data_IF_192442510865
#
_entry.id   IF_192442510865
#
_cell.length_a   1.000
_cell.length_b   1.000
_cell.length_c   1.000
_cell.angle_alpha   90.00
_cell.angle_beta   90.00
_cell.angle_gamma   90.00
#
_symmetry.space_group_name_H-M   'P 1'
#
loop_
_entity.id
_entity.type
_entity.pdbx_description
1 polymer ?
#
# COMPACT_ATOMS: atom_id res chain seq x y z
N UNK A 1 3.04 -27.51 -14.24
CA UNK A 1 3.80 -26.57 -12.88
C UNK A 1 2.95 -25.42 -12.82
N UNK A 2 2.75 -25.37 -11.01
CA UNK A 2 1.69 -24.67 -10.71
C UNK A 2 1.60 -23.23 -10.54
N UNK A 3 0.47 -22.72 -11.44
CA UNK A 3 0.88 -20.96 -11.22
C UNK A 3 0.50 -20.35 -10.30
N UNK A 4 0.66 -18.96 -10.33
CA UNK A 4 0.51 -17.91 -9.47
C UNK A 4 -1.25 -18.22 -9.28
N UNK A 5 -1.94 -18.19 -9.54
CA UNK A 5 -3.49 -17.97 -9.73
C UNK A 5 -3.87 -19.10 -9.13
N UNK A 6 -3.32 -20.22 -9.35
CA UNK A 6 -3.39 -21.44 -8.46
C UNK A 6 -3.23 -21.71 -7.14
N UNK A 7 -2.20 -21.25 -6.81
CA UNK A 7 -1.71 -21.00 -5.86
C UNK A 7 -2.51 -19.94 -4.47
N UNK A 8 -2.77 -18.94 -5.55
CA UNK A 8 -3.93 -17.51 -4.66
C UNK A 8 -5.03 -18.60 -4.31
N UNK A 9 -5.49 -18.95 -5.45
CA UNK A 9 -6.82 -19.88 -5.25
C UNK A 9 -7.02 -20.98 -4.22
N UNK A 10 -6.04 -21.38 -3.30
CA UNK A 10 -5.50 -22.46 -2.66
C UNK A 10 -5.45 -21.93 -1.69
N UNK A 11 -4.94 -20.82 -1.06
CA UNK A 11 -4.95 -19.62 -0.10
C UNK A 11 -6.26 -19.25 0.16
N UNK A 12 -6.70 -18.99 -1.00
CA UNK A 12 -7.95 -18.28 -0.47
C UNK A 12 -8.90 -18.86 -0.20
N UNK A 13 -9.11 -20.49 -0.51
CA UNK A 13 -10.16 -21.39 -0.06
C UNK A 13 -10.10 -21.98 1.47
N UNK A 14 -8.68 -21.70 1.56
CA UNK A 14 -8.31 -21.75 3.68
C UNK A 14 -8.81 -21.06 4.13
N UNK A 15 -10.02 -19.67 3.46
CA UNK A 15 -10.65 -18.96 4.17
C UNK A 15 -12.32 -19.19 5.17
N UNK A 16 -12.15 -20.52 4.01
CA UNK A 16 -13.62 -21.17 4.96
C UNK A 16 -13.34 -21.96 5.79
N UNK A 17 -12.44 -22.36 5.82
CA UNK A 17 -11.76 -23.04 7.25
C UNK A 17 -11.91 -22.07 8.57
N UNK A 18 -11.53 -20.95 8.18
CA UNK A 18 -11.73 -19.86 9.17
C UNK A 18 -13.15 -19.55 9.68
N UNK A 19 -13.53 -19.14 8.53
CA UNK A 19 -15.11 -19.11 9.02
C UNK A 19 -15.82 -19.18 9.82
N UNK A 20 -15.78 -20.49 9.84
CA UNK A 20 -16.36 -21.46 10.81
C UNK A 20 -15.85 -20.87 12.46
N UNK A 21 -14.78 -19.96 12.84
CA UNK A 21 -14.20 -19.40 13.63
C UNK A 21 -14.82 -18.14 13.93
N UNK A 22 -15.89 -17.40 13.04
CA UNK A 22 -16.39 -16.07 13.02
C UNK A 22 -15.18 -15.07 12.60
N UNK A 23 -14.20 -15.63 11.45
CA UNK A 23 -13.31 -14.66 11.45
C UNK A 23 -13.93 -14.26 10.34
N UNK A 24 -13.53 -12.59 9.90
CA UNK A 24 -14.03 -12.19 9.00
C UNK A 24 -13.02 -11.92 7.71
N UNK A 25 -13.28 -11.89 6.28
CA UNK A 25 -12.32 -11.95 5.10
C UNK A 25 -10.92 -11.41 5.26
N UNK A 26 -11.10 -9.55 6.29
CA UNK A 26 -10.22 -8.75 6.05
C UNK A 26 -9.16 -9.58 7.67
N UNK A 27 -10.09 -9.75 8.30
CA UNK A 27 -9.14 -10.71 9.46
C UNK A 27 -8.31 -11.88 8.92
N UNK A 28 -9.14 -12.69 8.17
CA UNK A 28 -8.29 -13.62 7.68
C UNK A 28 -7.27 -13.36 6.78
N UNK A 29 -7.06 -12.24 5.63
CA UNK A 29 -5.87 -11.70 5.23
C UNK A 29 -5.14 -11.21 6.13
N UNK A 30 -5.26 -10.53 7.35
CA UNK A 30 -4.17 -10.13 8.10
C UNK A 30 -3.52 -11.56 8.74
N UNK A 31 -4.22 -12.25 9.13
CA UNK A 31 -3.98 -14.07 9.50
C UNK A 31 -2.70 -14.31 8.87
N UNK A 32 -3.47 -14.74 7.44
CA UNK A 32 -2.74 -15.06 6.29
C UNK A 32 -1.41 -14.57 5.75
N UNK A 33 -1.03 -13.17 5.89
CA UNK A 33 0.10 -11.79 6.17
C UNK A 33 1.16 -12.67 6.86
N UNK A 34 0.78 -12.91 8.38
CA UNK A 34 1.72 -13.22 9.66
C UNK A 34 2.38 -14.38 9.24
N UNK A 35 1.43 -15.69 8.88
CA UNK A 35 1.97 -16.69 8.47
C UNK A 35 2.90 -17.45 7.26
N UNK A 36 2.57 -16.53 6.28
CA UNK A 36 2.97 -16.37 4.81
C UNK A 36 4.07 -15.40 4.99
N UNK A 37 4.30 -14.45 5.75
CA UNK A 37 6.09 -13.88 5.84
C UNK A 37 6.12 -14.63 6.94
N UNK A 38 6.33 -15.21 7.66
CA UNK A 38 7.26 -16.49 8.59
C UNK A 38 7.57 -17.71 7.48
N UNK A 39 6.70 -17.92 7.02
CA UNK A 39 7.26 -19.03 5.61
C UNK A 39 7.95 -18.66 4.64
N UNK A 40 7.63 -17.35 4.07
CA UNK A 40 8.58 -16.70 3.27
C UNK A 40 9.74 -16.17 3.29
N UNK A 41 9.92 -15.85 4.61
CA UNK A 41 11.21 -15.40 5.32
C UNK A 41 12.34 -17.16 5.02
N UNK A 42 11.54 -18.29 5.74
CA UNK A 42 12.20 -19.31 5.71
C UNK A 42 12.52 -20.14 4.38
N UNK A 43 11.62 -19.70 3.30
CA UNK A 43 12.00 -20.62 1.69
C UNK A 43 12.93 -19.60 0.77
N UNK A 44 12.96 -18.21 1.69
CA UNK A 44 14.08 -17.46 1.08
C UNK A 44 15.59 -17.31 1.76
N UNK A 45 15.48 -18.13 3.00
CA UNK A 45 16.81 -18.02 3.66
C UNK A 45 16.73 -16.82 4.52
N UNK A 46 16.24 -16.26 4.98
CA UNK A 46 16.00 -14.64 6.04
C UNK A 46 15.39 -15.03 6.74
N UNK A 47 15.69 -15.98 7.27
CA UNK A 47 15.36 -16.25 8.73
C UNK A 47 15.66 -15.69 10.18
N UNK A 48 17.34 -15.01 9.84
CA UNK A 48 18.22 -14.12 10.45
C UNK A 48 17.77 -13.30 11.09
N UNK A 49 16.32 -12.48 10.28
CA UNK A 49 15.91 -10.98 10.59
C UNK A 49 14.80 -11.45 11.51
N UNK A 50 14.51 -12.39 11.99
CA UNK A 50 13.56 -13.01 13.36
C UNK A 50 14.64 -13.22 14.64
N UNK A 51 13.88 -12.73 15.54
CA UNK A 51 14.60 -13.03 17.22
C UNK A 51 14.78 -14.63 16.89
N UNK A 52 15.81 -15.14 18.00
CA UNK A 52 16.05 -16.30 17.51
C UNK A 52 14.83 -17.37 18.49
N UNK A 53 14.70 -18.18 18.22
CA UNK A 53 13.37 -19.51 18.79
C UNK A 53 12.35 -18.78 18.07
N UNK A 54 11.87 -17.72 17.65
CA UNK A 54 10.78 -17.39 16.96
C UNK A 54 10.70 -17.77 15.30
N UNK A 55 10.94 -19.24 14.91
CA UNK A 55 10.77 -18.90 13.50
C UNK A 55 9.31 -20.09 12.60
N UNK A 56 9.05 -20.38 11.41
CA UNK A 56 8.83 -21.04 11.08
C UNK A 56 8.43 -22.65 11.25
N UNK A 57 9.74 -23.05 11.22
CA UNK A 57 10.00 -24.54 11.58
C UNK A 57 9.51 -24.95 12.70
N UNK A 58 9.79 -23.79 13.50
CA UNK A 58 9.31 -24.24 15.00
C UNK A 58 7.93 -24.43 15.19
N UNK A 59 7.28 -23.13 14.54
CA UNK A 59 5.71 -23.20 14.66
C UNK A 59 5.42 -24.53 14.43
N UNK A 60 5.88 -25.10 12.97
CA UNK A 60 4.65 -25.58 11.64
C UNK A 60 4.95 -27.31 12.67
N UNK A 61 6.07 -27.27 13.29
CA UNK A 61 6.94 -28.84 13.83
C UNK A 61 5.00 -29.03 15.70
N UNK A 62 4.97 -28.00 15.80
CA UNK A 62 4.13 -28.06 16.98
C UNK A 62 2.87 -28.26 16.63
N UNK A 63 1.65 -29.30 17.61
CA UNK A 63 0.59 -29.68 17.69
C UNK A 63 -0.45 -28.98 18.99
N UNK A 64 -1.81 -28.95 18.59
CA UNK A 64 -2.82 -28.57 19.88
C UNK A 64 -2.54 -27.19 19.70
N UNK A 65 -3.49 -27.31 21.41
CA UNK A 65 -2.74 -25.91 22.08
C UNK A 65 -1.62 -25.35 22.34
N UNK A 66 -0.07 -26.34 22.26
CA UNK A 66 0.98 -25.92 22.35
C UNK A 66 1.25 -25.08 21.18
N UNK A 67 0.60 -25.33 20.03
CA UNK A 67 1.48 -24.78 18.81
C UNK A 67 0.27 -22.89 18.73
N UNK A 68 -0.85 -23.06 19.78
CA UNK A 68 -1.65 -22.49 19.06
C UNK A 68 -1.20 -21.19 20.29
N UNK A 69 -0.56 -21.91 21.45
CA UNK A 69 -0.08 -20.78 22.36
C UNK A 69 1.38 -20.64 22.09
N UNK A 70 2.22 -21.21 21.32
CA UNK A 70 3.42 -20.68 20.72
C UNK A 70 3.20 -19.56 19.46
N UNK A 71 2.06 -19.61 19.57
CA UNK A 71 1.84 -19.02 18.01
C UNK A 71 1.50 -17.45 18.62
N UNK A 72 0.49 -17.31 19.85
CA UNK A 72 0.36 -16.07 20.55
C UNK A 72 1.70 -15.25 20.84
N UNK A 73 2.44 -16.47 21.26
CA UNK A 73 3.73 -15.57 22.08
C UNK A 73 4.84 -15.11 21.10
N UNK A 74 4.62 -15.64 19.89
CA UNK A 74 5.72 -15.55 18.77
C UNK A 74 5.23 -14.55 18.12
N UNK A 75 3.58 -13.82 18.08
CA UNK A 75 3.32 -12.68 17.48
C UNK A 75 3.29 -11.39 18.60
N UNK A 76 3.41 -11.63 20.06
CA UNK A 76 3.91 -10.52 20.72
C UNK A 76 5.61 -10.33 20.86
N UNK A 77 6.46 -11.40 20.65
CA UNK A 77 7.81 -11.25 20.57
C UNK A 77 8.48 -10.40 19.36
N UNK A 78 7.70 -10.70 18.23
CA UNK A 78 7.93 -10.25 17.12
C UNK A 78 7.71 -8.88 16.77
N UNK A 79 6.35 -8.36 17.48
CA UNK A 79 6.25 -7.15 17.29
C UNK A 79 7.38 -6.12 18.42
N UNK A 80 8.22 -6.83 19.17
CA UNK A 80 9.17 -6.42 19.75
C UNK A 80 10.59 -6.23 19.21
N UNK A 81 10.47 -6.69 17.81
CA UNK A 81 12.32 -7.39 17.39
C UNK A 81 12.71 -6.27 17.30
N UNK A 82 13.77 -6.17 16.93
CA UNK A 82 14.76 -5.17 16.47
C UNK A 82 14.64 -4.88 15.39
N UNK A 83 14.60 -5.47 14.25
CA UNK A 83 14.63 -5.71 12.91
C UNK A 83 13.12 -4.76 12.99
N UNK A 84 13.27 -3.03 11.91
CA UNK A 84 11.98 -2.47 12.25
C UNK A 84 11.14 -3.07 11.16
N UNK A 85 11.38 -3.71 10.28
CA UNK A 85 10.74 -4.67 9.78
C UNK A 85 9.26 -4.99 9.74
N UNK A 86 10.37 -5.91 10.84
CA UNK A 86 9.50 -7.75 11.37
C UNK A 86 8.72 -6.78 12.66
N UNK A 87 9.13 -5.67 13.32
CA UNK A 87 8.61 -5.02 14.58
C UNK A 87 7.22 -4.46 13.51
N UNK A 88 7.43 -3.94 12.76
CA UNK A 88 6.13 -2.99 11.92
C UNK A 88 4.93 -3.85 11.22
N UNK A 89 5.80 -5.02 10.91
CA UNK A 89 4.31 -6.43 10.20
C UNK A 89 3.57 -6.31 11.65
N UNK A 90 4.35 -7.34 12.95
CA UNK A 90 3.74 -7.14 14.12
C UNK A 90 3.50 -6.38 15.02
N UNK A 91 3.76 -4.91 14.78
CA UNK A 91 3.06 -4.30 16.00
C UNK A 91 1.66 -4.31 16.60
N UNK A 92 1.23 -4.68 17.75
CA UNK A 92 -0.03 -5.15 18.24
C UNK A 92 -0.48 -6.42 17.86
N UNK A 93 0.01 -7.42 17.14
CA UNK A 93 -0.47 -8.22 16.17
C UNK A 93 -0.70 -9.32 17.34
N UNK A 94 -2.46 -10.12 16.97
CA UNK A 94 -3.07 -10.70 17.67
C UNK A 94 -3.36 -11.90 17.10
N UNK A 95 -3.51 -13.07 16.78
CA UNK A 95 -4.36 -14.02 16.24
C UNK A 95 -6.01 -13.50 16.48
N UNK A 96 -6.56 -13.91 15.91
CA UNK A 96 -8.19 -13.88 15.76
C UNK A 96 -8.36 -16.09 16.02
N UNK A 97 -7.30 -16.48 15.68
CA UNK A 97 -7.27 -18.40 16.07
C UNK A 97 -7.93 -18.93 17.00
N UNK A 98 -9.09 -19.31 17.47
CA UNK A 98 -9.27 -20.08 18.44
C UNK A 98 -8.96 -21.38 18.80
N UNK A 99 -9.32 -21.98 17.32
CA UNK A 99 -9.21 -23.68 17.58
C UNK A 99 -7.50 -24.07 16.84
N UNK A 100 -6.76 -24.62 17.83
CA UNK A 100 -5.96 -25.23 17.15
C UNK A 100 -5.80 -25.79 15.88
N UNK A 101 -6.74 -27.04 15.55
CA UNK A 101 -7.26 -26.92 14.46
C UNK A 101 -7.11 -26.35 13.39
N UNK A 102 -7.21 -25.21 13.59
CA UNK A 102 -7.83 -24.67 12.20
C UNK A 102 -6.20 -23.71 12.14
N UNK A 103 -5.21 -23.69 13.18
CA UNK A 103 -3.82 -22.76 13.01
C UNK A 103 -3.13 -24.37 12.19
N UNK A 104 -3.03 -25.59 12.64
CA UNK A 104 -2.79 -26.68 11.80
C UNK A 104 -2.91 -26.88 10.61
N UNK A 105 -4.17 -26.69 10.48
CA UNK A 105 -4.51 -26.97 8.88
C UNK A 105 -4.30 -25.84 8.00
N UNK A 106 -3.69 -24.36 8.50
CA UNK A 106 -3.20 -23.21 7.71
C UNK A 106 -1.91 -23.50 7.57
N UNK A 107 -0.90 -23.87 8.85
CA UNK A 107 0.32 -24.03 8.92
C UNK A 107 0.88 -24.97 7.46
N UNK A 108 -0.01 -26.27 7.60
CA UNK A 108 0.11 -27.95 6.99
C UNK A 108 0.09 -27.60 5.49
N UNK A 109 -1.05 -26.49 5.48
CA UNK A 109 -1.26 -26.58 3.73
C UNK A 109 -0.39 -24.82 3.36
N UNK A 110 0.06 -24.61 3.90
CA UNK A 110 0.75 -23.31 3.90
C UNK A 110 2.37 -23.87 3.04
N UNK A 111 2.69 -24.78 4.33
CA UNK A 111 4.26 -25.80 3.87
C UNK A 111 3.89 -26.73 2.77
N UNK A 112 2.44 -26.92 2.07
CA UNK A 112 2.20 -27.87 1.15
C UNK A 112 2.56 -27.10 -0.03
N UNK A 113 2.37 -25.63 -0.48
CA UNK A 113 1.93 -25.42 -1.40
C UNK A 113 3.71 -25.93 -2.26
N UNK A 114 3.63 -25.18 -3.69
CA UNK A 114 4.25 -25.28 -4.64
C UNK A 114 5.32 -23.96 -4.36
N UNK A 115 6.06 -24.26 -3.50
CA UNK A 115 7.36 -22.89 -3.29
C UNK A 115 8.08 -22.75 -4.07
N UNK A 116 8.54 -23.59 -5.29
CA UNK A 116 9.33 -23.60 -6.23
C UNK A 116 8.94 -22.62 -7.14
N UNK A 117 7.48 -23.48 -7.72
CA UNK A 117 6.96 -22.47 -8.54
C UNK A 117 6.56 -20.99 -7.65
N UNK A 118 6.18 -20.59 -6.76
CA UNK A 118 6.38 -19.79 -6.25
C UNK A 118 7.10 -18.60 -6.44
N UNK A 119 8.63 -19.15 -6.01
CA UNK A 119 9.92 -18.16 -6.27
C UNK A 119 10.26 -17.82 -7.45
N UNK A 120 9.75 -18.95 -8.41
CA UNK A 120 10.09 -18.23 -9.98
C UNK A 120 9.24 -17.23 -10.40
N UNK A 121 7.91 -17.37 -10.19
CA UNK A 121 6.79 -16.26 -10.42
C UNK A 121 6.98 -15.41 -9.97
N UNK A 122 7.78 -14.92 -8.03
CA UNK A 122 8.04 -14.03 -7.89
C UNK A 122 6.50 -14.26 -6.58
N UNK A 123 7.72 -13.79 -5.33
CA UNK A 123 6.60 -13.91 -4.07
C UNK A 123 5.90 -12.77 -4.25
N UNK A 124 6.21 -11.66 -4.82
CA UNK A 124 5.44 -10.66 -4.49
C UNK A 124 4.31 -10.86 -5.50
N UNK A 125 4.22 -11.36 -6.15
CA UNK A 125 3.16 -11.51 -7.23
C UNK A 125 2.23 -12.44 -6.84
N UNK A 126 2.25 -13.36 -6.20
CA UNK A 126 1.70 -13.72 -5.25
C UNK A 126 0.68 -13.60 -4.42
N UNK A 127 1.42 -12.81 -3.79
CA UNK A 127 0.51 -11.92 -2.31
C UNK A 127 -0.04 -10.86 -3.44
N UNK A 128 0.32 -10.02 -3.91
CA UNK A 128 -0.46 -8.90 -4.74
C UNK A 128 -1.87 -9.70 -5.17
N UNK A 129 -1.74 -10.99 -5.79
CA UNK A 129 -2.30 -11.64 -6.68
C UNK A 129 -3.68 -11.62 -5.01
N UNK A 130 -3.20 -12.20 -3.88
CA UNK A 130 -3.78 -11.81 -2.83
C UNK A 130 -4.57 -11.15 -2.56
N UNK A 131 -4.27 -10.16 -2.28
CA UNK A 131 -4.76 -8.91 -1.79
C UNK A 131 -6.09 -8.49 -3.02
N UNK A 132 -5.81 -8.64 -4.24
CA UNK A 132 -6.55 -8.08 -5.37
C UNK A 132 -7.44 -8.94 -5.37
N UNK A 133 -7.70 -10.30 -4.90
CA UNK A 133 -9.01 -11.62 -4.71
C UNK A 133 -9.28 -10.69 -3.17
N UNK A 134 -8.98 -10.44 -2.29
CA UNK A 134 -9.36 -9.82 -0.99
C UNK A 134 -10.58 -8.61 -1.41
N UNK A 135 -10.05 -7.71 -2.22
CA UNK A 135 -10.26 -6.55 -2.79
C UNK A 135 -11.58 -6.99 -3.63
N UNK A 136 -11.75 -7.90 -4.56
CA UNK A 136 -12.81 -8.02 -5.42
C UNK A 136 -13.70 -8.87 -4.53
N UNK A 137 -13.47 -9.17 -3.49
CA UNK A 137 -14.49 -10.01 -2.24
C UNK A 137 -15.70 -8.75 -1.84
N UNK A 138 -16.78 -8.83 -2.40
CA UNK A 138 -18.12 -7.98 -1.98
C UNK A 138 -18.29 -8.29 -0.56
N UNK A 139 -17.86 -9.18 0.35
CA UNK A 139 -17.61 -9.27 2.03
C UNK A 139 -16.90 -9.17 2.45
N UNK A 140 -15.84 -8.78 1.90
CA UNK A 140 -14.60 -8.49 2.85
C UNK A 140 -14.74 -6.36 2.84
N UNK A 141 -15.24 -5.86 2.15
CA UNK A 141 -15.69 -4.27 2.15
C UNK A 141 -14.14 -3.38 2.08
N UNK A 142 -13.19 -4.29 1.68
CA UNK A 142 -11.68 -3.59 1.45
C UNK A 142 -11.80 -3.00 0.44
N UNK A 143 -12.49 -3.45 -1.26
CA UNK A 143 -12.62 -3.04 -2.58
C UNK A 143 -12.67 -1.50 -2.45
N UNK A 144 -13.18 -0.58 -1.65
CA UNK A 144 -13.68 0.42 -1.41
C UNK A 144 -12.19 1.10 -2.00
N UNK A 145 -11.38 0.98 -1.40
CA UNK A 145 -9.72 1.69 -1.46
C UNK A 145 -8.94 0.78 -2.11
N UNK A 146 -9.11 -0.38 -2.77
CA UNK A 146 -8.05 -0.90 -3.85
C UNK A 146 -8.27 -0.25 -5.27
N UNK A 147 -7.40 0.12 -5.71
CA UNK A 147 -6.81 0.84 -7.19
C UNK A 147 -6.61 -0.97 -8.09
N UNK A 148 -7.22 -0.38 -9.31
CA UNK A 148 -6.94 -1.89 -9.41
C UNK A 148 -5.58 -1.79 -10.28
N UNK A 149 -4.80 -2.69 -10.93
CA UNK A 149 -3.52 -2.82 -10.87
C UNK A 149 -3.55 -2.10 -12.48
N UNK A 150 -4.59 -2.68 -13.75
CA UNK A 150 -4.73 -1.95 -15.05
C UNK A 150 -4.19 -0.52 -14.94
N UNK A 151 -5.17 0.00 -14.16
CA UNK A 151 -5.43 1.38 -13.59
C UNK A 151 -3.84 1.87 -13.05
N UNK A 152 -3.18 1.33 -12.28
CA UNK A 152 -2.32 1.77 -11.72
C UNK A 152 -1.08 1.55 -12.82
N UNK A 153 -0.99 0.23 -13.35
CA UNK A 153 0.22 0.25 -14.62
C UNK A 153 0.16 1.44 -16.07
N UNK A 154 -1.47 1.85 -16.42
CA UNK A 154 -1.82 2.66 -16.90
C UNK A 154 -0.85 3.89 -16.48
N UNK A 155 -1.08 4.33 -15.24
CA UNK A 155 -0.83 5.65 -14.51
C UNK A 155 0.58 5.57 -14.18
N UNK A 156 1.49 4.57 -14.38
CA UNK A 156 2.74 4.52 -13.92
C UNK A 156 3.64 4.69 -15.64
N UNK A 157 2.73 4.17 -16.43
CA UNK A 157 3.69 4.04 -17.81
C UNK A 157 3.11 5.62 -18.11
N UNK A 158 2.13 6.25 -18.06
CA UNK A 158 2.34 7.58 -18.35
C UNK A 158 3.46 8.58 -17.57
N UNK A 159 2.76 8.26 -16.36
CA UNK A 159 4.16 9.16 -15.59
C UNK A 159 5.71 8.79 -15.85
N UNK A 160 6.03 7.51 -15.41
CA UNK A 160 7.72 7.16 -16.54
C UNK A 160 8.81 7.71 -15.36
N UNK A 161 8.17 6.99 -13.87
CA UNK A 161 9.00 7.64 -12.91
C UNK A 161 10.49 6.99 -13.32
N UNK A 162 11.46 7.94 -12.87
CA UNK A 162 12.83 7.94 -13.14
C UNK A 162 13.93 7.26 -11.98
N UNK A 163 15.11 6.78 -12.32
CA UNK A 163 16.20 6.49 -11.28
C UNK A 163 16.46 7.76 -10.35
N UNK A 164 16.43 8.10 -9.21
CA UNK A 164 17.15 9.16 -8.25
C UNK A 164 15.71 10.46 -8.25
N UNK A 165 14.62 9.57 -8.79
CA UNK A 165 13.15 10.57 -8.45
C UNK A 165 12.76 9.89 -6.98
N UNK A 166 12.32 10.96 -6.04
CA UNK A 166 11.69 9.91 -4.80
C UNK A 166 10.12 10.34 -5.10
N UNK A 167 9.62 8.78 -5.33
CA UNK A 167 8.16 8.72 -5.53
C UNK A 167 7.25 8.14 -4.00
N UNK A 168 6.03 9.28 -3.92
CA UNK A 168 5.22 9.18 -3.20
C UNK A 168 3.91 8.93 -3.23
N UNK A 169 3.76 8.20 -2.22
CA UNK A 169 2.47 7.77 -2.00
C UNK A 169 1.67 8.43 -0.53
N UNK A 170 0.91 9.27 -0.45
CA UNK A 170 0.64 9.80 0.88
C UNK A 170 -0.41 8.56 1.13
N UNK A 171 -1.23 7.85 0.84
CA UNK A 171 -2.41 7.33 0.79
C UNK A 171 -1.90 5.52 0.71
N UNK A 172 -1.03 5.40 0.40
CA UNK A 172 -0.10 4.10 0.04
C UNK A 172 -1.23 3.10 0.05
N UNK A 173 -1.99 2.42 0.64
CA UNK A 173 -2.94 1.57 1.05
C UNK A 173 -2.12 0.43 1.19
N UNK A 174 -2.16 -0.44 0.49
CA UNK A 174 -1.05 -1.53 0.17
C UNK A 174 0.23 -1.47 -1.25
N UNK A 175 0.50 -0.46 -1.46
CA UNK A 175 1.71 -0.12 -2.07
C UNK A 175 1.87 -0.06 -3.34
N UNK A 176 0.25 -0.41 -3.68
CA UNK A 176 0.40 -0.87 -5.75
C UNK A 176 1.26 0.04 -6.15
N UNK A 177 1.00 1.69 -5.63
CA UNK A 177 2.03 2.78 -7.14
C UNK A 177 2.72 2.77 -6.78
N UNK A 178 3.84 2.38 -5.24
CA UNK A 178 5.29 2.47 -5.15
C UNK A 178 5.38 1.20 -5.95
N UNK A 179 5.05 0.02 -5.79
CA UNK A 179 5.57 -1.26 -6.37
C UNK A 179 5.60 -1.28 -8.04
N UNK A 180 4.32 -0.73 -8.20
CA UNK A 180 4.46 -0.08 -10.22
C UNK A 180 5.76 0.71 -10.49
N UNK A 181 5.73 1.15 -9.41
CA UNK A 181 6.73 2.41 -10.31
C UNK A 181 7.78 2.17 -10.16
N UNK A 182 8.73 1.09 -8.92
CA UNK A 182 9.67 0.37 -8.73
C UNK A 182 9.91 -0.69 -9.57
N UNK A 183 9.13 -1.45 -9.82
CA UNK A 183 8.92 -2.49 -11.25
C UNK A 183 9.59 -1.70 -12.72
N UNK A 184 8.38 -0.64 -12.58
CA UNK A 184 8.58 0.18 -13.65
C UNK A 184 10.16 0.88 -14.16
N UNK A 185 10.81 1.31 -13.12
CA UNK A 185 12.16 1.61 -13.32
C UNK A 185 13.51 0.28 -13.28
N UNK A 186 12.75 -0.80 -12.76
CA UNK A 186 13.46 -1.99 -12.62
C UNK A 186 13.85 -2.54 -13.56
N UNK A 187 11.98 -2.34 -14.70
CA UNK A 187 12.37 -2.85 -16.30
C UNK A 187 13.34 -1.82 -17.13
N UNK A 188 13.51 -1.05 -16.98
CA UNK A 188 14.17 0.33 -17.86
C UNK A 188 15.67 0.10 -17.13
N UNK A 189 16.17 -0.41 -16.47
CA UNK A 189 17.41 -0.07 -15.83
C UNK A 189 18.27 -1.83 -15.54
N UNK A 190 17.59 -2.71 -16.02
CA UNK A 190 17.99 -4.25 -16.34
C UNK A 190 17.97 -4.46 -14.85
N UNK A 191 16.99 -4.63 -14.14
CA UNK A 191 16.80 -4.76 -12.86
C UNK A 191 17.62 -3.42 -11.69
N UNK A 192 18.29 -2.92 -11.84
CA UNK A 192 19.10 -1.80 -11.46
C UNK A 192 20.41 -1.90 -11.97
N UNK A 193 20.68 -2.79 -12.53
CA UNK A 193 22.36 -3.73 -12.70
C UNK A 193 22.88 -2.20 -13.49
N UNK A 194 21.95 -1.34 -14.20
CA UNK A 194 22.44 -0.67 -15.21
C UNK A 194 22.98 0.60 -14.64
N UNK A 195 22.24 0.96 -12.94
CA UNK A 195 22.77 2.08 -12.30
C UNK A 195 23.99 1.92 -11.52
N UNK A 196 24.69 2.86 -11.35
CA UNK A 196 25.38 3.28 -10.22
C UNK A 196 24.93 2.65 -8.86
N UNK A 197 26.31 1.74 -8.46
CA UNK A 197 25.84 1.22 -6.62
C UNK A 197 24.52 2.53 -5.58
N UNK A 198 25.32 3.53 -5.82
CA UNK A 198 24.90 4.68 -4.93
C UNK A 198 23.07 5.01 -5.41
N UNK A 199 22.85 4.79 -6.82
CA UNK A 199 21.81 5.28 -7.08
C UNK A 199 21.03 4.11 -7.11
N UNK A 200 21.10 2.75 -7.16
CA UNK A 200 20.72 0.94 -6.93
C UNK A 200 20.34 1.22 -5.57
N UNK A 201 21.45 1.52 -4.54
CA UNK A 201 20.81 2.21 -3.39
C UNK A 201 19.60 2.83 -2.86
N UNK A 202 19.75 3.82 -3.57
CA UNK A 202 18.92 4.63 -3.02
C UNK A 202 17.17 4.50 -3.49
N UNK A 203 17.47 3.89 -4.67
CA UNK A 203 16.32 3.31 -5.50
C UNK A 203 16.01 2.18 -4.43
N UNK A 204 16.36 1.13 -3.56
CA UNK A 204 15.68 0.64 -2.82
C UNK A 204 15.15 1.14 -1.42
N UNK A 205 16.08 1.80 -0.72
CA UNK A 205 16.14 2.49 0.53
C UNK A 205 15.03 3.42 0.29
N UNK A 206 15.20 4.93 -0.31
CA UNK A 206 14.93 6.06 0.04
C UNK A 206 13.91 6.56 -1.72
N UNK A 207 13.40 5.66 -2.38
CA UNK A 207 13.50 6.73 -3.55
C UNK A 207 11.89 6.36 -3.29
N UNK A 208 11.46 5.54 -2.67
CA UNK A 208 9.90 4.98 -2.52
C UNK A 208 9.17 5.43 -0.96
N UNK A 209 8.47 6.09 -0.76
CA UNK A 209 8.03 7.05 0.46
C UNK A 209 6.73 6.93 0.43
N UNK A 210 5.38 7.23 1.50
CA UNK A 210 4.63 7.01 1.89
C UNK A 210 3.76 6.97 3.10
N UNK A 211 2.52 7.36 3.31
CA UNK A 211 2.15 6.94 4.66
C UNK A 211 1.00 6.58 4.33
N UNK A 212 0.40 5.57 5.14
CA UNK A 212 -0.96 4.70 5.51
C UNK A 212 -1.34 4.66 6.68
N UNK A 213 -2.71 5.14 6.81
CA UNK A 213 -3.20 5.34 8.46
C UNK A 213 -3.84 4.36 9.06
N UNK A 214 -4.57 3.30 8.18
CA UNK A 214 -4.75 2.27 8.73
C UNK A 214 -3.35 1.14 9.36
N UNK A 215 -3.62 0.59 10.47
CA UNK A 215 -2.42 0.22 10.86
C UNK A 215 -2.61 -1.49 10.31
N UNK A 216 -3.35 -2.11 10.30
CA UNK A 216 -3.97 -3.43 9.37
C UNK A 216 -3.77 -3.11 8.03
N UNK A 217 -3.96 -1.98 7.15
CA UNK A 217 -3.43 -1.58 6.07
C UNK A 217 -2.12 -1.61 5.91
N UNK A 218 -1.44 -0.77 6.91
CA UNK A 218 -0.25 -0.45 6.70
C UNK A 218 0.68 -1.78 6.74
N UNK A 219 0.24 -3.05 7.45
CA UNK A 219 0.66 -4.19 7.42
C UNK A 219 1.51 -4.52 6.53
N UNK A 220 0.07 -5.35 5.88
CA UNK A 220 0.04 -5.51 4.39
C UNK A 220 0.75 -4.71 3.25
N UNK A 221 0.70 -3.23 3.73
CA UNK A 221 2.03 -2.54 2.80
C UNK A 221 3.70 -2.87 2.68
N UNK A 222 3.69 -3.38 3.96
CA UNK A 222 4.90 -3.19 4.02
C UNK A 222 5.39 -4.93 3.89
N UNK A 223 4.76 -6.03 4.13
CA UNK A 223 4.87 -6.88 3.29
C UNK A 223 4.94 -6.90 2.23
N UNK A 224 3.66 -6.33 1.10
CA UNK A 224 4.17 -6.05 0.02
C UNK A 224 5.34 -5.78 -0.75
N UNK A 225 5.94 -4.47 -0.43
CA UNK A 225 7.34 -3.79 -0.53
C UNK A 225 8.20 -4.61 0.16
N UNK A 226 8.07 -5.18 1.02
CA UNK A 226 9.34 -6.39 1.64
C UNK A 226 9.25 -7.93 0.09
N UNK A 227 8.82 -8.23 -0.28
CA UNK A 227 8.43 -9.16 -1.25
C UNK A 227 8.86 -8.67 -2.46
N UNK A 228 8.96 -7.44 -3.36
CA UNK A 228 9.33 -6.92 -4.44
C UNK A 228 10.74 -6.32 -4.17
N UNK A 229 11.36 -6.52 -2.76
CA UNK A 229 12.93 -6.16 -2.37
C UNK A 229 12.37 -4.83 -2.69
N UNK A 230 11.68 -3.74 -1.43
CA UNK A 230 11.63 -2.23 -1.20
C UNK A 230 11.96 -2.29 -0.14
N UNK A 231 13.00 -1.94 0.62
CA UNK A 231 13.27 -1.42 1.58
C UNK A 231 13.05 0.30 2.00
N UNK A 232 11.99 0.73 1.19
CA UNK A 232 11.87 2.04 1.81
C UNK A 232 10.47 2.09 2.83
N UNK A 233 10.49 3.70 3.04
CA UNK A 233 9.39 3.78 4.26
C UNK A 233 8.20 4.30 3.70
N UNK A 234 7.47 3.65 3.80
CA UNK A 234 5.87 3.68 4.36
C UNK A 234 5.37 3.59 6.17
N UNK A 235 5.65 4.89 6.45
CA UNK A 235 5.38 5.47 7.83
C UNK A 235 3.47 5.22 8.05
N UNK A 236 3.56 4.93 9.52
CA UNK A 236 1.76 5.08 9.97
C UNK A 236 1.79 5.70 10.64
N UNK A 237 1.14 6.70 9.42
CA UNK A 237 0.65 7.98 9.86
C UNK A 237 -0.50 8.91 9.53
N UNK A 238 -1.16 9.88 10.05
CA UNK A 238 -2.38 10.64 9.56
C UNK A 238 -1.66 11.59 8.35
N UNK A 239 -1.59 11.46 7.21
CA UNK A 239 -1.27 12.46 6.32
C UNK A 239 -1.63 13.39 6.32
N UNK A 240 -3.04 13.83 7.04
CA UNK A 240 -4.05 15.12 7.26
C UNK A 240 -3.39 15.71 8.59
N UNK A 241 -3.19 14.82 9.78
CA UNK A 241 -2.31 15.53 10.52
C UNK A 241 -0.81 16.09 10.49
N UNK A 242 -0.27 16.80 11.72
CA UNK A 242 1.06 17.31 11.52
C UNK A 242 2.14 16.46 11.77
N UNK A 243 1.78 15.23 11.63
CA UNK A 243 3.03 13.84 11.48
C UNK A 243 3.12 14.09 9.93
N UNK A 244 2.18 14.17 8.96
CA UNK A 244 2.13 14.34 7.71
C UNK A 244 3.21 15.51 7.07
N UNK A 245 3.47 16.63 7.62
CA UNK A 245 4.86 17.38 7.64
C UNK A 245 5.56 17.03 6.89
N UNK A 246 5.91 16.18 7.78
CA UNK A 246 7.27 15.12 7.94
C UNK A 246 7.75 14.69 7.02
N UNK A 247 6.47 13.88 5.96
CA UNK A 247 6.81 13.74 4.81
C UNK A 247 7.85 13.97 3.84
N UNK A 248 9.07 12.99 3.21
CA UNK A 248 9.81 14.47 2.04
C UNK A 248 9.02 14.54 1.31
N UNK A 249 9.70 15.76 0.40
CA UNK A 249 9.05 16.73 -0.42
C UNK A 249 9.62 15.28 -2.26
N UNK A 250 8.83 15.34 -3.05
CA UNK A 250 8.98 14.59 -3.97
C UNK A 250 8.65 14.88 -5.31
N UNK A 251 9.42 14.47 -6.09
CA UNK A 251 9.62 14.63 -7.87
C UNK A 251 8.46 14.24 -8.39
N UNK A 252 7.82 12.93 -7.99
CA UNK A 252 6.50 12.27 -8.23
C UNK A 252 6.19 11.70 -7.09
N UNK A 253 4.67 12.29 -7.39
CA UNK A 253 3.29 11.54 -6.36
C UNK A 253 2.42 10.75 -7.16
N UNK A 254 2.32 9.39 -6.55
CA UNK A 254 0.97 9.14 -7.40
C UNK A 254 0.20 8.32 -6.49
N UNK A 255 -0.74 8.67 -6.19
CA UNK A 255 -2.10 7.99 -5.56
C UNK A 255 -3.51 8.00 -5.79
N UNK A 256 -4.19 7.11 -4.98
CA UNK A 256 -5.72 7.08 -4.89
C UNK A 256 -6.02 7.42 -3.14
N UNK A 257 -5.75 8.52 -3.11
CA UNK A 257 -6.86 9.00 -1.43
C UNK A 257 -8.23 8.40 -1.44
N UNK A 258 -8.33 8.08 0.27
CA UNK A 258 -9.90 8.15 0.22
C UNK A 258 -10.59 8.95 0.44
N UNK A 259 -11.91 8.62 -0.21
CA UNK A 259 -13.13 9.40 -0.30
C UNK A 259 -13.75 9.76 0.49
N UNK A 260 -14.49 11.07 0.77
CA UNK A 260 -15.69 11.47 1.44
C UNK A 260 -15.42 12.27 2.72
N UNK A 261 -16.27 12.21 3.71
CA UNK A 261 -15.49 13.27 4.65
C UNK A 261 -14.77 12.38 5.78
N UNK A 262 -14.36 12.81 6.50
CA UNK A 262 -13.88 12.50 7.73
C UNK A 262 -15.12 12.15 9.16
N UNK A 263 -15.14 11.27 9.60
CA UNK A 263 -16.02 10.11 10.37
C UNK A 263 -16.18 11.70 11.58
N UNK A 264 -17.71 12.24 11.92
CA UNK A 264 -17.68 13.09 12.94
C UNK A 264 -17.15 14.16 12.44
N UNK A 265 -17.34 14.79 11.30
CA UNK A 265 -16.96 16.20 10.82
C UNK A 265 -15.86 16.38 11.42
N UNK A 266 -14.48 15.54 11.25
CA UNK A 266 -13.28 16.02 11.41
C UNK A 266 -12.65 16.63 10.31
N UNK A 267 -11.58 17.61 11.01
CA UNK A 267 -10.81 18.64 10.03
C UNK A 267 -9.60 18.33 9.98
N UNK A 268 -8.59 18.72 9.04
CA UNK A 268 -7.09 18.50 8.71
C UNK A 268 -6.57 19.11 10.09
N UNK A 269 -5.83 18.66 10.93
CA UNK A 269 -4.88 18.92 11.71
C UNK A 269 -3.65 19.84 11.25
N UNK A 270 -3.50 19.81 10.14
CA UNK A 270 -1.91 20.53 9.59
C UNK A 270 -2.16 21.86 9.48
N UNK A 271 -0.78 22.14 10.25
CA UNK A 271 -0.86 23.78 10.82
C UNK A 271 -0.30 24.22 9.09
N UNK A 272 0.31 23.86 8.44
CA UNK A 272 0.64 24.33 6.89
C UNK A 272 -0.85 25.03 5.83
N UNK A 273 -1.97 24.02 6.55
CA UNK A 273 -2.83 24.00 4.89
C UNK A 273 -3.83 25.35 5.22
N UNK A 274 -4.17 26.08 4.07
CA UNK A 274 -4.56 27.28 4.50
C UNK A 274 -5.57 27.42 3.07
N UNK A 275 -5.92 26.58 2.58
CA UNK A 275 -6.89 26.63 1.56
C UNK A 275 -8.21 25.42 2.40
N UNK A 276 -8.13 24.49 3.04
CA UNK A 276 -8.65 22.95 3.36
C UNK A 276 -8.47 22.67 5.14
N UNK A 277 -8.01 24.05 5.65
CA UNK A 277 -8.01 24.03 6.84
C UNK A 277 -9.72 23.95 7.50
N UNK A 278 -10.63 24.15 6.75
CA UNK A 278 -11.72 24.17 7.43
C UNK A 278 -12.66 23.15 7.26
N UNK A 279 -12.24 22.54 6.32
CA UNK A 279 -13.00 21.28 5.15
C UNK A 279 -12.87 20.09 6.23
N UNK A 280 -13.87 18.99 5.95
CA UNK A 280 -14.19 17.83 6.20
C UNK A 280 -13.70 16.88 5.14
N UNK A 281 -14.02 17.22 4.12
CA UNK A 281 -13.37 16.50 2.89
C UNK A 281 -12.29 16.33 2.81
N UNK A 282 -11.97 15.10 3.15
CA UNK A 282 -10.67 14.06 2.53
C UNK A 282 -9.97 14.13 1.75
N UNK A 283 -10.56 14.42 0.36
CA UNK A 283 -10.02 14.42 -1.26
C UNK A 283 -9.66 15.60 -0.96
N UNK A 284 -10.60 16.93 -1.33
CA UNK A 284 -9.69 18.10 -1.17
C UNK A 284 -8.70 18.52 -0.40
N UNK A 285 -8.03 17.62 0.88
CA UNK A 285 -6.89 17.99 1.91
C UNK A 285 -5.88 17.23 1.30
N UNK A 286 -6.33 15.83 0.92
CA UNK A 286 -5.45 15.15 0.36
C UNK A 286 -4.61 16.37 -1.32
N UNK A 287 -5.34 17.09 -2.61
CA UNK A 287 -4.86 17.54 -3.12
C UNK A 287 -3.88 18.60 -2.92
N UNK A 288 -4.43 19.27 -1.45
CA UNK A 288 -3.78 20.25 -0.70
C UNK A 288 -2.26 19.90 -0.21
N UNK A 289 -2.27 18.63 0.29
CA UNK A 289 -1.07 18.60 0.53
C UNK A 289 -0.37 17.61 -0.66
N UNK A 290 -0.73 17.25 -1.76
CA UNK A 290 0.49 16.89 -2.92
C UNK A 290 0.86 18.25 -3.38
N UNK A 291 -0.13 18.96 -3.95
CA UNK A 291 0.77 20.23 -4.24
C UNK A 291 1.67 20.88 -3.43
N UNK A 292 1.73 20.93 -1.93
CA UNK A 292 2.92 21.27 -1.18
C UNK A 292 4.04 20.09 -0.91
N UNK A 293 3.48 19.29 -1.32
CA UNK A 293 4.88 17.89 -1.58
C UNK A 293 5.24 17.66 -2.45
N UNK A 294 5.16 18.92 -3.56
CA UNK A 294 5.73 18.52 -4.77
C UNK A 294 6.61 19.32 -5.13
N UNK A 295 7.98 18.91 -5.37
CA UNK A 295 9.08 19.51 -5.70
C UNK A 295 9.01 20.62 -6.63
N UNK A 296 9.78 21.78 -6.65
CA UNK A 296 9.58 22.61 -7.65
C UNK A 296 9.94 21.88 -9.40
N UNK A 297 8.72 21.83 -10.14
CA UNK A 297 8.86 20.78 -11.58
C UNK A 297 8.61 19.21 -11.25
N UNK A 298 8.71 18.80 -10.07
CA UNK A 298 7.41 17.82 -9.78
C UNK A 298 6.02 17.47 -10.69
N UNK A 299 6.00 15.95 -10.02
CA UNK A 299 4.74 15.86 -11.33
C UNK A 299 3.65 15.16 -10.57
N UNK A 300 2.54 14.93 -10.80
CA UNK A 300 1.75 14.16 -9.95
C UNK A 300 0.41 13.60 -10.36
N UNK A 301 0.41 12.20 -10.49
CA UNK A 301 -1.24 11.74 -11.00
C UNK A 301 -2.29 11.14 -10.05
N UNK A 302 -3.53 11.99 -9.63
CA UNK A 302 -3.80 11.68 -8.67
C UNK A 302 -5.60 11.11 -8.74
N UNK A 303 -5.99 10.13 -8.34
CA UNK A 303 -7.49 9.78 -8.50
C UNK A 303 -8.15 10.66 -7.34
N UNK A 304 -9.05 11.52 -7.97
CA UNK A 304 -10.14 12.04 -7.29
C UNK A 304 -11.65 11.73 -7.81
N UNK A 305 -12.40 11.90 -6.77
CA UNK A 305 -14.04 11.66 -7.22
C UNK A 305 -14.56 12.59 -8.29
N UNK A 306 -15.50 13.20 -8.73
CA UNK A 306 -16.15 14.30 -9.46
C UNK A 306 -16.13 15.22 -8.84
N UNK A 307 -16.78 15.65 -7.50
CA UNK A 307 -17.09 16.74 -6.84
C UNK A 307 -16.00 17.14 -6.72
N UNK A 308 -14.26 16.72 -6.92
CA UNK A 308 -13.11 17.90 -6.70
C UNK A 308 -13.33 18.55 -7.77
N UNK A 309 -13.96 18.24 -9.15
CA UNK A 309 -13.83 19.10 -10.58
C UNK A 309 -15.16 20.12 -10.03
N UNK A 310 -16.08 20.41 -9.14
CA UNK A 310 -17.19 20.92 -9.28
C UNK A 310 -17.79 21.62 -7.84
N UNK A 311 -17.26 20.96 -6.93
CA UNK A 311 -17.27 21.52 -5.63
C UNK A 311 -17.33 22.91 -5.34
N UNK A 312 -17.96 23.63 -4.86
CA UNK A 312 -17.91 25.23 -4.68
C UNK A 312 -17.47 25.80 -3.28
N UNK A 313 -17.19 26.94 -2.79
CA UNK A 313 -16.44 27.08 -1.60
C UNK A 313 -14.85 26.94 -1.41
N UNK A 314 -14.84 26.03 -0.84
CA UNK A 314 -13.30 25.52 -0.37
C UNK A 314 -12.81 24.69 -1.76
N UNK A 315 -13.42 24.13 -2.73
CA UNK A 315 -13.53 22.79 -3.62
C UNK A 315 -12.78 23.92 -5.05
N UNK A 316 -13.77 25.19 -5.08
CA UNK A 316 -13.60 26.04 -5.94
C UNK A 316 -12.00 27.73 -5.58
N UNK A 317 -11.72 27.55 -4.66
CA UNK A 317 -10.33 28.33 -3.93
C UNK A 317 -9.26 27.17 -4.13
N UNK A 318 -9.52 25.71 -3.78
CA UNK A 318 -8.32 25.00 -4.18
C UNK A 318 -8.14 24.95 -5.70
N UNK A 319 -9.08 24.46 -6.31
CA UNK A 319 -8.74 24.33 -8.28
C UNK A 319 -7.88 25.82 -9.04
N UNK A 320 -8.45 27.07 -8.33
CA UNK A 320 -7.70 28.19 -8.02
C UNK A 320 -6.58 28.34 -8.06
N UNK A 321 -5.99 28.21 -6.43
CA UNK A 321 -4.60 27.86 -6.67
C UNK A 321 -3.67 26.41 -6.38
N UNK A 322 -4.48 25.23 -6.93
CA UNK A 322 -4.14 24.70 -7.65
C UNK A 322 -3.28 24.63 -9.33
N UNK A 323 -4.43 25.65 -9.57
CA UNK A 323 -4.06 25.52 -11.10
C UNK A 323 -3.46 27.22 -11.75
N UNK A 324 -2.87 27.86 -10.30
CA UNK A 324 -2.16 29.16 -9.92
C UNK A 324 -0.69 28.26 -9.75
N UNK A 325 -0.57 27.09 -9.18
CA UNK A 325 0.88 26.59 -8.53
C UNK A 325 1.09 25.87 -9.31
N UNK A 326 0.80 25.24 -10.25
CA UNK A 326 0.87 24.02 -11.27
C UNK A 326 0.21 23.84 -12.40
N UNK A 327 0.77 23.23 -13.52
CA UNK A 327 -0.04 23.13 -14.71
C UNK A 327 -0.68 21.76 -14.70
N UNK A 328 -2.37 22.16 -14.67
CA UNK A 328 -3.02 21.00 -14.55
C UNK A 328 -3.15 21.01 -15.96
N UNK A 329 -2.72 19.80 -16.84
CA UNK A 329 -2.29 19.72 -18.51
C UNK A 329 -3.57 18.71 -18.36
N UNK A 330 -3.99 17.67 -17.85
CA UNK A 330 -4.83 16.91 -18.75
C UNK A 330 -5.40 16.14 -16.86
N UNK A 331 -7.22 16.04 -17.07
CA UNK A 331 -7.86 15.38 -16.21
C UNK A 331 -8.68 14.09 -17.44
N UNK A 332 -8.13 12.60 -17.36
CA UNK A 332 -8.99 11.45 -17.70
C UNK A 332 -10.07 11.12 -16.84
N UNK A 333 -11.04 11.33 -17.57
CA UNK A 333 -12.07 10.77 -16.88
C UNK A 333 -12.19 9.03 -17.29
N UNK A 334 -12.60 8.35 -15.79
CA UNK A 334 -12.32 6.93 -15.58
C UNK A 334 -13.62 6.26 -15.88
N UNK A 335 -13.87 4.95 -16.39
CA UNK A 335 -15.50 4.64 -16.54
C UNK A 335 -15.88 4.18 -15.47
N UNK A 336 -17.01 4.22 -15.14
CA UNK A 336 -18.09 3.97 -14.11
C UNK A 336 -17.77 2.42 -13.98
N UNK A 337 -17.59 1.86 -12.49
CA UNK A 337 -17.36 0.65 -12.68
C UNK A 337 -15.66 0.39 -12.68
N UNK A 338 -14.95 1.00 -12.97
CA UNK A 338 -13.75 0.73 -12.50
C UNK A 338 -12.86 0.04 -11.67
N UNK A 339 -13.42 0.68 -10.45
CA UNK A 339 -13.84 0.43 -9.14
C UNK A 339 -14.44 0.10 -8.16
N UNK A 340 -14.15 -0.97 -7.52
CA UNK A 340 -15.02 -2.38 -7.15
C UNK A 340 -16.22 -1.47 -5.86
N UNK A 341 -16.20 -0.39 -5.46
CA UNK A 341 -17.14 0.08 -5.00
C UNK A 341 -17.83 0.93 -6.28
N UNK A 342 -18.96 0.16 -6.41
CA UNK A 342 -20.29 1.21 -7.27
C UNK A 342 -20.86 2.45 -7.24
N UNK A 343 -20.56 2.95 -8.17
CA UNK A 343 -21.41 3.94 -8.24
C UNK A 343 -20.80 5.50 -8.38
N UNK A 344 -19.39 5.36 -7.77
CA UNK A 344 -18.69 6.96 -7.35
C UNK A 344 -18.09 7.04 -9.25
N UNK A 345 -18.39 8.07 -9.89
CA UNK A 345 -17.40 8.86 -10.81
C UNK A 345 -16.30 9.42 -10.65
N UNK A 346 -15.15 8.66 -11.09
CA UNK A 346 -13.78 9.39 -10.78
C UNK A 346 -13.11 9.83 -11.90
N UNK A 347 -11.78 11.01 -11.67
CA UNK A 347 -11.15 10.95 -12.53
C UNK A 347 -9.38 11.09 -12.03
N UNK A 348 -8.59 11.25 -12.94
CA UNK A 348 -7.29 10.98 -12.87
C UNK A 348 -6.54 12.58 -13.24
N UNK A 349 -6.38 13.31 -12.35
CA UNK A 349 -5.85 14.48 -12.70
C UNK A 349 -4.09 14.59 -12.63
N UNK A 350 -3.75 15.32 -13.98
CA UNK A 350 -2.21 14.82 -14.05
C UNK A 350 -1.82 16.59 -14.28
N UNK A 351 -0.38 16.94 -13.24
CA UNK A 351 -0.16 17.78 -13.37
C UNK A 351 1.49 17.70 -12.97
N UNK A 352 1.80 19.35 -13.22
CA UNK A 352 3.36 19.33 -12.81
C UNK A 352 3.59 20.84 -11.91
N UNK A 353 3.99 20.77 -10.97
CA UNK A 353 4.44 21.84 -9.88
C UNK A 353 5.11 23.08 -10.70
N UNK A 354 4.66 24.19 -10.92
CA UNK A 354 5.10 25.05 -11.51
C UNK A 354 6.47 25.91 -10.81
N UNK A 355 7.05 26.71 -11.86
CA UNK A 355 8.34 27.90 -11.10
C UNK A 355 7.94 28.66 -10.96
N UNK A 356 6.74 29.40 -11.21
CA UNK A 356 6.09 30.69 -10.90
C UNK A 356 4.61 30.52 -9.92
N UNK A 357 4.40 31.24 -9.20
CA UNK A 357 3.26 31.31 -8.07
C UNK A 357 2.12 31.59 -8.49
N UNK A 358 1.71 31.94 -9.79
CA UNK A 358 0.56 32.47 -10.35
C UNK A 358 0.14 31.77 -12.09
N UNK A 359 -0.82 31.33 -12.36
CA UNK A 359 -1.31 31.23 -13.74
C UNK A 359 -0.23 29.76 -14.78
N UNK A 360 0.26 29.00 -13.69
CA UNK A 360 0.81 27.67 -14.43
C UNK A 360 0.14 26.78 -15.47
N UNK A 361 -1.18 26.77 -14.93
CA UNK A 361 -2.09 25.77 -16.14
C UNK A 361 -2.52 27.00 -17.19
N UNK A 362 -1.90 26.93 -18.19
CA UNK A 362 -2.83 27.92 -19.82
C UNK A 362 -4.23 26.81 -20.65
N UNK A 363 -4.33 25.64 -20.06
CA UNK A 363 -5.25 24.93 -21.14
C UNK A 363 -4.98 23.25 -20.26
N UNK A 364 -6.43 22.83 -20.12
CA UNK A 364 -6.84 21.67 -19.57
C UNK A 364 -7.37 20.16 -20.61
#
# INVERSE_FOLDING_TARGET
>A
MTTTTDIVAKLWGLCNVLRDDGVTYNEYVTELTFLLFLKMLEETGKEDRLPEGWRWGILAKREGMEQLDYYKAMLLELGKATDGLVSAIFTDAQTRLRKPTNLKALTSNIDQLDWFSAREEGLGNLYEGLLEKNAADKKSGAGQYFTPRPLIDCIVRLMQPQPGEIVQDPAAGTAGFLVAADRYIKDHTDDLYKLPEAQAFFQRHNALVGAELVPDTHRLCMMNLLLHGIEGGVENIDTLSPDGETLSKANLILTNPPFGTKKGGGRPTRSDFSITADTSNKQLAFVEHIVRALEPGGRAAVVVPDNVLFEDNTGRRLRTWLMDLCDLHTILRLPTGIFYAQGVKTNVLFFRRGKADKGNTKAV
#
